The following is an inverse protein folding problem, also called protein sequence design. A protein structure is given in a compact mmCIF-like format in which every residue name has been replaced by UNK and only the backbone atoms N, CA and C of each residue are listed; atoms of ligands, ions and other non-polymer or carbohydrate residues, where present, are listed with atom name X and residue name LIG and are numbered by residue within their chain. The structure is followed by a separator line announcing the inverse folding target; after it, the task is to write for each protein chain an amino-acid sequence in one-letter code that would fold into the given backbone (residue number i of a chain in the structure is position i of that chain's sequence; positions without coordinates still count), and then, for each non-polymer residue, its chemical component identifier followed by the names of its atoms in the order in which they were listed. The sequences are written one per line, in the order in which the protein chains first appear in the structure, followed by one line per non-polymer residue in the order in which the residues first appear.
data_IF_055274265366
#
_entry.id   IF_055274265366
#
_cell.length_a   1.000
_cell.length_b   1.000
_cell.length_c   1.000
_cell.angle_alpha   90.00
_cell.angle_beta   90.00
_cell.angle_gamma   90.00
#
_symmetry.space_group_name_H-M   'P 1'
#
loop_
_entity.id
_entity.type
_entity.pdbx_description
1 polymer ?
#
# COMPACT_ATOMS: atom_id res chain seq x y z
N UNK A 1 -0.06 -21.92 8.59
CA UNK A 1 -0.90 -21.40 9.10
C UNK A 1 0.66 -20.11 10.38
N UNK A 2 0.55 -18.74 9.59
CA UNK A 2 1.33 -18.03 11.00
C UNK A 2 0.80 -17.99 12.26
N UNK A 3 1.54 -18.27 13.56
CA UNK A 3 1.61 -18.66 14.80
C UNK A 3 1.40 -16.70 15.55
N UNK A 4 1.83 -16.64 16.38
CA UNK A 4 1.95 -15.86 17.25
C UNK A 4 3.38 -15.59 17.32
N UNK A 5 3.82 -13.97 17.13
CA UNK A 5 5.87 -14.29 16.85
C UNK A 5 5.82 -14.12 15.47
N UNK A 6 5.11 -14.87 14.68
CA UNK A 6 6.12 -15.19 13.81
C UNK A 6 6.03 -14.01 12.35
N UNK A 7 5.07 -12.79 12.69
CA UNK A 7 5.30 -11.23 12.17
C UNK A 7 6.25 -10.64 11.99
N UNK A 8 7.02 -10.77 12.76
CA UNK A 8 8.56 -9.76 13.67
C UNK A 8 9.87 -10.75 12.66
N UNK A 9 9.30 -12.17 13.02
CA UNK A 9 10.80 -12.35 11.97
C UNK A 9 10.84 -12.11 10.38
N UNK A 10 9.58 -12.16 9.70
CA UNK A 10 9.24 -11.58 8.36
C UNK A 10 10.10 -9.94 8.08
N UNK A 11 9.48 -9.31 8.91
CA UNK A 11 10.25 -7.83 8.94
C UNK A 11 11.84 -7.74 9.26
N UNK A 12 12.46 -8.54 10.17
CA UNK A 12 14.06 -9.06 10.43
C UNK A 12 14.29 -9.30 8.67
N UNK A 13 13.68 -10.45 8.42
CA UNK A 13 14.54 -11.12 6.90
C UNK A 13 14.36 -9.81 6.23
N UNK A 14 12.86 -9.28 5.98
CA UNK A 14 13.54 -7.94 5.28
C UNK A 14 14.15 -7.06 5.26
N UNK A 15 14.55 -6.35 6.49
CA UNK A 15 15.16 -6.05 6.80
C UNK A 15 16.83 -6.10 6.33
N UNK A 16 17.10 -7.67 6.54
CA UNK A 16 18.95 -7.96 6.39
C UNK A 16 19.04 -8.82 5.49
N UNK A 17 17.83 -9.28 4.29
CA UNK A 17 18.21 -9.89 3.44
C UNK A 17 18.16 -8.89 2.28
N UNK A 18 17.55 -7.19 2.04
CA UNK A 18 17.44 -6.82 1.39
C UNK A 18 17.89 -5.28 1.76
N UNK A 19 19.46 -5.48 1.67
CA UNK A 19 20.06 -4.20 1.84
C UNK A 19 20.15 -3.05 0.83
N UNK A 20 20.16 -3.48 -0.51
CA UNK A 20 19.96 -2.68 -1.96
C UNK A 20 18.56 -1.75 -1.50
N UNK A 21 18.05 -2.58 -0.96
CA UNK A 21 16.49 -1.70 -0.46
C UNK A 21 16.54 -0.23 0.26
N UNK A 22 17.74 -0.37 0.86
CA UNK A 22 17.66 0.77 2.14
C UNK A 22 16.92 0.49 2.62
N UNK A 23 16.56 -0.59 3.48
CA UNK A 23 15.43 -0.85 4.38
C UNK A 23 16.08 -0.37 6.03
N UNK A 24 14.73 0.26 6.30
CA UNK A 24 14.58 0.81 8.16
C UNK A 24 13.73 0.11 8.73
N UNK A 25 13.90 -0.68 10.16
CA UNK A 25 12.71 -1.02 10.72
C UNK A 25 12.19 0.38 11.80
N UNK A 26 11.00 1.02 11.66
CA UNK A 26 10.88 2.09 11.73
C UNK A 26 9.94 1.73 13.38
N UNK A 27 9.38 0.74 13.22
CA UNK A 27 8.75 0.55 14.80
C UNK A 27 8.83 -1.25 14.65
N UNK A 28 9.41 -1.68 15.99
CA UNK A 28 8.78 -3.26 16.20
C UNK A 28 7.19 -3.66 16.30
N UNK A 29 6.72 -2.76 17.02
CA UNK A 29 5.33 -3.08 17.83
C UNK A 29 4.39 -1.95 17.56
N UNK A 30 3.14 -1.79 16.88
CA UNK A 30 3.41 -2.67 15.55
C UNK A 30 4.59 -2.67 14.79
N UNK A 31 4.61 -3.88 13.56
CA UNK A 31 5.95 -3.98 13.06
C UNK A 31 5.98 -3.33 11.79
N UNK A 32 6.56 -2.04 11.79
CA UNK A 32 6.34 -1.43 10.15
C UNK A 32 7.94 -1.22 9.90
N UNK A 33 8.53 -1.45 8.36
CA UNK A 33 9.40 -1.03 7.76
C UNK A 33 9.44 -0.11 6.78
N UNK A 34 10.54 0.66 6.65
CA UNK A 34 10.36 1.41 5.30
C UNK A 34 11.50 1.51 4.68
N UNK A 35 11.57 1.67 3.26
CA UNK A 35 12.31 1.26 1.83
C UNK A 35 12.68 2.50 1.06
N UNK A 36 13.73 2.58 1.30
CA UNK A 36 13.89 3.60 0.61
C UNK A 36 14.02 3.98 -0.71
N UNK A 37 14.25 2.87 -1.73
CA UNK A 37 14.42 2.30 -2.97
C UNK A 37 14.02 0.94 -3.30
N UNK A 38 12.61 1.01 -3.10
CA UNK A 38 12.20 -0.41 -3.35
C UNK A 38 11.54 -0.33 -4.81
N UNK A 39 11.03 0.76 -5.53
CA UNK A 39 11.06 0.94 -6.77
C UNK A 39 11.75 1.66 -7.62
N UNK A 40 12.44 0.92 -9.31
CA UNK A 40 12.54 2.12 -10.12
C UNK A 40 12.16 3.26 -10.38
N UNK A 41 12.46 4.07 -10.91
CA UNK A 41 11.99 5.41 -12.14
C UNK A 41 11.39 4.82 -13.15
N UNK A 42 11.08 3.47 -13.55
CA UNK A 42 11.27 2.75 -14.70
C UNK A 42 9.65 1.60 -14.56
N UNK A 43 9.74 1.44 -12.80
CA UNK A 43 8.70 0.60 -12.64
C UNK A 43 7.92 1.03 -12.41
N UNK A 44 7.92 2.70 -11.43
CA UNK A 44 6.87 3.82 -11.31
C UNK A 44 6.32 4.55 -12.77
N UNK A 45 7.18 4.52 -13.67
CA UNK A 45 6.28 4.55 -14.81
C UNK A 45 5.48 3.62 -15.39
N UNK A 46 5.93 2.19 -15.05
CA UNK A 46 4.88 1.07 -15.79
C UNK A 46 3.42 1.06 -15.11
N UNK A 47 3.84 1.20 -13.69
CA UNK A 47 2.68 0.83 -12.60
C UNK A 47 1.56 2.43 -12.91
N UNK A 48 2.20 3.69 -13.24
CA UNK A 48 1.64 4.91 -13.96
C UNK A 48 0.46 4.63 -15.34
N UNK A 49 1.72 4.25 -16.04
CA UNK A 49 0.86 3.51 -17.66
C UNK A 49 -0.13 2.73 -17.44
N UNK A 50 0.02 2.06 -16.52
CA UNK A 50 -1.29 0.94 -16.28
C UNK A 50 -2.33 1.56 -16.12
N UNK A 51 -2.19 2.40 -14.68
CA UNK A 51 -3.75 3.12 -14.58
C UNK A 51 -4.11 4.08 -15.30
N UNK A 52 -3.78 4.74 -16.07
CA UNK A 52 -3.74 5.83 -16.92
C UNK A 52 -5.02 5.46 -17.74
N UNK A 53 -6.04 6.87 -17.41
CA UNK A 53 -7.30 6.97 -18.28
C UNK A 53 -8.29 5.93 -17.45
N UNK A 54 -8.03 5.11 -16.12
CA UNK A 54 -8.63 4.36 -15.98
C UNK A 54 -9.13 4.28 -14.25
N UNK A 55 -9.18 5.54 -14.16
CA UNK A 55 -9.01 5.85 -12.69
C UNK A 55 -10.65 6.50 -12.46
N UNK A 56 -11.38 6.02 -11.17
CA UNK A 56 -13.00 6.51 -10.90
C UNK A 56 -12.86 6.51 -9.52
N UNK A 57 -13.44 7.52 -8.89
CA UNK A 57 -13.70 8.15 -7.58
C UNK A 57 -14.03 6.92 -6.54
N UNK A 58 -12.44 6.90 -5.58
CA UNK A 58 -12.67 5.42 -4.81
C UNK A 58 -13.81 5.30 -3.97
N UNK A 59 -14.87 4.38 -3.94
CA UNK A 59 -15.52 4.12 -2.97
C UNK A 59 -14.78 2.78 -1.85
N UNK A 60 -15.60 3.16 -0.72
CA UNK A 60 -15.40 2.02 0.79
C UNK A 60 -16.72 1.00 0.66
N UNK A 61 -16.23 0.10 0.60
CA UNK A 61 -17.43 -1.16 1.31
C UNK A 61 -18.99 -0.91 1.97
N UNK A 62 -19.84 -0.68 2.08
CA UNK A 62 -20.33 -0.06 3.33
C UNK A 62 -20.98 -1.03 3.44
N UNK A 63 -20.85 -2.16 5.03
CA UNK A 63 -21.13 -3.17 5.33
C UNK A 63 -22.74 -3.34 5.40
N UNK A 64 -23.40 -2.40 6.15
CA UNK A 64 -24.60 -2.27 6.41
C UNK A 64 -25.35 -2.17 5.04
N UNK A 65 -25.14 -2.11 4.02
CA UNK A 65 -25.64 -2.34 2.99
C UNK A 65 -25.51 -2.89 2.10
N UNK A 66 -24.67 -3.75 1.88
CA UNK A 66 -23.44 -4.84 1.12
C UNK A 66 -23.13 -3.86 -0.01
N UNK A 67 -23.10 -2.14 -0.03
CA UNK A 67 -22.76 -1.31 -1.36
C UNK A 67 -21.91 -0.76 -1.42
N UNK A 68 -20.91 -0.63 -2.06
CA UNK A 68 -20.13 0.39 -2.90
C UNK A 68 -20.52 1.80 -2.95
N UNK A 69 -20.01 2.42 -1.74
CA UNK A 69 -20.58 3.81 -1.45
C UNK A 69 -19.57 4.63 -1.55
N UNK A 70 -19.71 6.15 -2.18
CA UNK A 70 -18.85 7.28 -1.98
C UNK A 70 -18.85 7.44 -0.95
N UNK A 71 -17.91 7.04 0.34
CA UNK A 71 -17.63 7.23 1.92
C UNK A 71 -16.83 8.72 1.83
N UNK A 72 -17.18 9.86 2.81
CA UNK A 72 -16.24 10.63 3.18
C UNK A 72 -15.08 9.82 3.82
N UNK A 73 -14.81 8.74 4.12
CA UNK A 73 -13.41 8.23 4.82
C UNK A 73 -12.56 8.31 3.88
N UNK A 74 -12.56 8.43 2.29
CA UNK A 74 -11.62 8.16 1.41
C UNK A 74 -12.13 8.97 -0.08
N UNK A 75 -11.13 10.02 -0.21
CA UNK A 75 -11.33 11.02 -1.20
C UNK A 75 -10.95 10.63 -2.57
N UNK A 76 -9.73 10.11 -2.61
CA UNK A 76 -8.69 9.37 -3.49
C UNK A 76 -9.71 9.17 -4.84
N UNK A 77 -9.16 8.93 -5.81
CA UNK A 77 -9.53 7.85 -7.13
C UNK A 77 -8.64 6.69 -7.15
N UNK A 78 -9.27 5.77 -7.32
CA UNK A 78 -8.61 4.17 -7.90
C UNK A 78 -9.11 4.17 -8.97
N UNK A 79 -7.77 2.51 -9.48
CA UNK A 79 -8.05 1.40 -10.26
C UNK A 79 -7.37 0.51 -9.73
N UNK A 80 -7.25 -0.73 -10.62
CA UNK A 80 -6.34 -2.17 -10.27
C UNK A 80 -5.28 -2.10 -11.61
N UNK A 81 -4.42 -2.71 -11.14
CA UNK A 81 -3.63 -3.69 -11.97
C UNK A 81 -4.04 -5.46 -12.35
N UNK A 82 -5.41 -5.20 -13.10
CA UNK A 82 -6.23 -6.34 -13.01
C UNK A 82 -5.72 -6.97 -14.67
N UNK A 83 -5.65 -5.31 -15.52
CA UNK A 83 -5.62 -6.15 -16.78
C UNK A 83 -4.36 -6.96 -17.20
N UNK A 84 -4.94 -7.90 -18.36
CA UNK A 84 -3.75 -8.39 -18.77
C UNK A 84 -2.49 -7.42 -19.31
N UNK A 85 -2.33 -6.52 -19.78
CA UNK A 85 -1.52 -5.47 -20.42
C UNK A 85 -0.93 -5.00 -18.63
N UNK A 86 -1.31 -4.74 -17.81
CA UNK A 86 -0.79 -4.57 -16.84
C UNK A 86 -0.08 -5.65 -16.02
N UNK A 87 -0.76 -6.89 -15.61
CA UNK A 87 0.00 -8.23 -15.42
C UNK A 87 1.25 -9.06 -16.00
N UNK A 88 1.34 -8.24 -17.30
CA UNK A 88 2.73 -8.89 -18.38
C UNK A 88 3.56 -7.91 -18.79
N UNK A 89 3.35 -6.58 -17.83
CA UNK A 89 4.34 -5.99 -18.25
C UNK A 89 5.25 -6.23 -17.33
N UNK A 90 6.62 -6.41 -18.01
CA UNK A 90 7.88 -6.66 -16.83
C UNK A 90 8.59 -6.11 -15.84
N UNK A 91 7.99 -4.45 -15.78
CA UNK A 91 8.44 -3.94 -14.64
C UNK A 91 7.41 -4.57 -13.57
N UNK A 92 6.17 -4.03 -13.95
CA UNK A 92 4.79 -4.75 -12.84
C UNK A 92 5.07 -6.23 -12.28
N UNK A 93 5.59 -6.95 -13.33
CA UNK A 93 5.59 -8.14 -13.07
C UNK A 93 7.45 -8.32 -11.89
N UNK A 94 8.10 -7.67 -11.73
CA UNK A 94 9.33 -7.34 -11.39
C UNK A 94 9.11 -6.69 -9.90
N UNK A 95 8.71 -5.86 -9.86
CA UNK A 95 7.77 -5.48 -8.63
C UNK A 95 6.67 -6.37 -8.05
N UNK A 96 6.25 -6.93 -8.17
CA UNK A 96 5.47 -8.26 -7.80
C UNK A 96 6.18 -8.70 -6.76
N UNK A 97 7.42 -9.73 -8.06
CA UNK A 97 8.15 -10.75 -7.62
C UNK A 97 8.63 -10.32 -6.36
N UNK A 98 9.28 -8.86 -6.02
CA UNK A 98 10.19 -8.14 -5.23
C UNK A 98 8.72 -7.87 -4.11
N UNK A 99 7.86 -7.59 -4.07
CA UNK A 99 7.33 -7.54 -2.82
C UNK A 99 6.90 -9.26 -2.38
N UNK A 100 6.56 -10.28 -3.39
CA UNK A 100 6.98 -11.42 -2.61
C UNK A 100 7.97 -11.83 -1.82
N UNK A 101 9.40 -11.83 -2.34
CA UNK A 101 10.39 -11.87 -2.04
C UNK A 101 10.29 -11.07 -0.50
N UNK A 102 10.19 -9.73 -0.39
CA UNK A 102 10.45 -9.13 0.61
C UNK A 102 9.80 -9.65 2.04
N UNK A 103 8.24 -10.20 1.22
CA UNK A 103 7.69 -10.62 2.34
C UNK A 103 7.17 -11.97 2.98
N UNK A 104 8.02 -12.46 1.89
CA UNK A 104 7.93 -14.15 1.93
C UNK A 104 6.88 -14.63 1.68
N UNK A 105 5.81 -13.71 0.95
CA UNK A 105 4.61 -14.60 0.90
C UNK A 105 4.16 -14.73 -0.45
N UNK A 106 3.07 -15.84 -0.97
CA UNK A 106 3.38 -16.35 -2.66
C UNK A 106 2.93 -15.18 -3.03
N UNK A 107 2.84 -14.64 -4.19
CA UNK A 107 2.24 -13.92 -5.19
C UNK A 107 1.03 -13.94 -5.20
N UNK A 108 0.40 -15.46 -5.52
CA UNK A 108 -0.98 -16.18 -5.57
C UNK A 108 -1.65 -15.56 -3.95
N UNK A 109 -1.23 -14.92 -3.10
CA UNK A 109 -1.77 -14.90 -2.00
C UNK A 109 -2.36 -12.93 -1.80
N UNK A 110 -1.80 -12.40 -2.96
CA UNK A 110 -2.11 -10.84 -2.98
C UNK A 110 -3.06 -10.74 -3.73
N UNK A 111 -3.53 -9.33 -3.41
CA UNK A 111 -4.59 -8.49 -4.07
C UNK A 111 -3.88 -8.32 -5.75
N UNK A 112 -4.37 -7.96 -6.37
CA UNK A 112 -3.94 -7.25 -7.76
C UNK A 112 -3.33 -5.64 -7.11
N UNK A 113 -2.82 -4.88 -7.62
CA UNK A 113 -1.92 -3.65 -6.88
C UNK A 113 -2.75 -2.79 -7.19
N UNK A 114 -3.27 -2.10 -5.87
CA UNK A 114 -4.51 -0.99 -6.19
C UNK A 114 -3.47 0.41 -6.67
N UNK A 115 -3.72 1.20 -7.60
CA UNK A 115 -3.52 2.75 -8.00
C UNK A 115 -4.36 3.29 -7.06
N UNK A 116 -3.34 4.51 -6.73
CA UNK A 116 -4.49 5.57 -5.75
C UNK A 116 -3.80 7.18 -6.48
N UNK A 117 -4.45 7.50 -6.87
CA UNK A 117 -4.56 9.15 -7.06
C UNK A 117 -4.78 10.14 -5.83
N UNK A 118 -4.19 10.63 -5.56
CA UNK A 118 -4.44 11.87 -4.24
C UNK A 118 -4.26 13.13 -5.29
N UNK A 119 -5.22 14.27 -5.82
CA UNK A 119 -4.71 15.42 -6.41
C UNK A 119 -4.12 16.66 -5.56
N UNK A 120 -3.56 17.54 -6.25
CA UNK A 120 -3.15 18.71 -5.50
C UNK A 120 -4.14 19.17 -4.88
N UNK A 121 -4.24 19.74 -3.61
CA UNK A 121 -5.28 21.08 -3.65
C UNK A 121 -4.93 22.44 -3.62
N UNK A 122 -6.10 22.96 -2.94
CA UNK A 122 -5.90 24.92 -3.39
C UNK A 122 -4.60 25.33 -1.76
N UNK A 123 -4.72 24.61 -1.14
CA UNK A 123 -3.73 25.15 -0.03
C UNK A 123 -3.67 23.64 1.27
N UNK A 124 -3.03 24.19 2.53
CA UNK A 124 -3.01 23.45 3.15
C UNK A 124 -4.17 22.76 4.49
N UNK A 125 -5.48 23.43 3.79
CA UNK A 125 -6.68 22.86 4.14
C UNK A 125 -7.74 23.09 3.45
N UNK A 126 -7.37 23.30 2.44
CA UNK A 126 -8.44 23.45 0.94
C UNK A 126 -9.21 22.37 1.48
N UNK A 127 -10.83 22.87 0.98
CA UNK A 127 -12.00 22.29 1.20
C UNK A 127 -11.53 20.92 -0.36
N UNK A 128 -10.86 21.10 -1.07
CA UNK A 128 -10.89 20.00 -1.89
C UNK A 128 -9.65 18.82 -1.83
N UNK A 129 -8.48 19.29 -0.75
CA UNK A 129 -8.28 18.07 -0.52
C UNK A 129 -8.22 17.10 -0.22
N UNK A 130 -7.68 15.73 -0.57
CA UNK A 130 -8.16 14.51 -0.76
C UNK A 130 -7.54 13.83 0.45
N UNK A 131 -7.83 12.76 0.86
CA UNK A 131 -7.07 12.36 2.25
C UNK A 131 -8.25 10.74 2.38
N UNK A 132 -7.43 10.11 3.05
CA UNK A 132 -8.15 8.68 3.61
C UNK A 132 -7.81 9.14 5.36
N UNK A 133 -9.30 8.67 5.68
CA UNK A 133 -9.30 8.78 7.28
C UNK A 133 -8.56 7.64 7.80
N UNK A 134 -8.30 7.85 9.01
CA UNK A 134 -7.84 6.69 9.72
C UNK A 134 -8.51 5.47 9.82
N UNK A 135 -8.18 4.21 9.28
CA UNK A 135 -8.58 2.91 9.06
C UNK A 135 -7.96 1.87 9.65
N UNK A 136 -8.18 0.70 8.83
CA UNK A 136 -6.99 -0.56 9.04
C UNK A 136 -7.26 -1.44 7.77
N UNK A 137 -6.56 -1.81 6.97
CA UNK A 137 -6.63 -2.40 6.07
C UNK A 137 -7.34 -3.64 6.27
N UNK A 138 -7.20 -4.77 7.39
CA UNK A 138 -7.88 -5.99 8.18
C UNK A 138 -9.49 -5.66 8.03
N UNK A 139 -10.19 -6.50 7.09
CA UNK A 139 -11.34 -6.40 6.88
C UNK A 139 -12.31 -8.10 7.72
N UNK A 140 -12.92 -7.00 8.62
CA UNK A 140 -13.57 -8.25 9.23
C UNK A 140 -14.81 -9.52 8.57
N UNK A 141 -15.19 -9.12 7.39
CA UNK A 141 -15.89 -9.54 6.52
C UNK A 141 -15.60 -10.85 5.29
N UNK A 142 -13.58 -11.21 5.25
CA UNK A 142 -13.06 -11.29 4.90
C UNK A 142 -12.53 -13.04 5.34
N UNK A 143 -12.57 -12.79 7.04
CA UNK A 143 -12.36 -14.05 7.65
C UNK A 143 -13.43 -15.26 7.34
N UNK A 144 -14.38 -15.24 7.04
CA UNK A 144 -15.31 -16.17 6.56
C UNK A 144 -15.65 -16.70 4.88
N UNK A 145 -14.05 -15.64 4.37
CA UNK A 145 -14.48 -16.01 3.18
C UNK A 145 -12.93 -16.78 2.26
N UNK A 146 -13.03 -17.28 1.25
CA UNK A 146 -11.95 -17.63 0.30
C UNK A 146 -10.47 -17.24 0.00
N UNK A 147 -10.84 -16.08 0.19
CA UNK A 147 -9.52 -15.53 -0.13
C UNK A 147 -8.59 -15.49 1.50
N UNK A 148 -9.76 -15.29 2.31
CA UNK A 148 -8.66 -14.82 4.15
C UNK A 148 -8.88 -13.69 4.26
N UNK A 149 -8.02 -12.86 5.12
CA UNK A 149 -7.64 -12.01 5.64
C UNK A 149 -6.86 -11.01 5.25
N UNK A 150 -6.12 -9.78 5.50
CA UNK A 150 -4.79 -9.33 4.68
C UNK A 150 -4.22 -9.43 6.41
N UNK A 151 -2.96 -9.69 5.74
CA UNK A 151 -2.06 -9.87 7.17
C UNK A 151 -0.80 -9.07 7.20
N UNK A 152 -0.89 -8.23 6.07
CA UNK A 152 0.41 -7.06 5.55
C UNK A 152 -0.02 -6.36 4.54
N UNK A 153 0.33 -4.80 4.48
CA UNK A 153 0.53 -3.75 3.29
C UNK A 153 1.48 -3.53 3.16
N UNK A 154 2.32 -3.69 2.03
CA UNK A 154 3.16 -2.53 1.01
C UNK A 154 2.34 -1.83 0.20
N UNK A 155 3.11 -0.57 0.50
CA UNK A 155 2.74 0.60 0.19
C UNK A 155 3.48 1.12 -0.56
N UNK A 156 3.47 1.45 -1.77
CA UNK A 156 5.04 1.91 -2.71
C UNK A 156 4.36 3.46 -3.24
N UNK A 157 5.13 4.42 -3.09
CA UNK A 157 4.91 5.86 -3.29
C UNK A 157 5.78 6.13 -4.92
N UNK A 158 4.71 6.55 -5.78
CA UNK A 158 4.98 6.74 -7.12
C UNK A 158 4.99 7.89 -7.11
N UNK A 159 5.19 8.67 -6.44
CA UNK A 159 4.80 10.11 -7.12
C UNK A 159 6.26 11.00 -5.65
N UNK A 160 7.44 11.99 -5.82
CA UNK A 160 7.24 12.96 -4.94
C UNK A 160 5.86 13.65 -4.70
N UNK A 161 6.03 13.95 -3.31
CA UNK A 161 5.21 14.88 -2.53
C UNK A 161 5.57 16.23 -1.93
N UNK A 162 5.34 17.17 -2.07
CA UNK A 162 6.04 18.18 -1.75
C UNK A 162 5.74 18.67 -0.19
N UNK A 163 4.12 18.71 -0.06
CA UNK A 163 3.58 18.78 1.15
C UNK A 163 2.23 17.90 1.22
N UNK A 164 2.30 17.53 2.99
CA UNK A 164 0.59 16.68 3.08
C UNK A 164 1.23 15.36 2.35
N UNK A 165 -0.01 14.58 2.33
CA UNK A 165 -0.11 13.32 1.90
C UNK A 165 0.61 11.89 2.80
N UNK A 166 1.05 12.69 3.67
CA UNK A 166 1.60 11.69 4.82
C UNK A 166 1.18 10.79 4.99
N UNK A 167 1.65 9.01 5.37
CA UNK A 167 1.19 7.51 5.70
C UNK A 167 1.29 8.07 7.59
N UNK A 168 0.17 8.39 8.15
CA UNK A 168 0.34 8.15 9.14
C UNK A 168 0.36 7.06 9.68
N UNK A 169 0.79 6.21 10.57
CA UNK A 169 0.68 5.31 12.01
C UNK A 169 0.34 5.75 13.30
N UNK A 170 -0.40 5.66 14.20
CA UNK A 170 -1.05 6.39 15.07
C UNK A 170 -0.69 5.06 16.45
N UNK A 171 0.50 5.04 15.93
CA UNK A 171 1.31 4.34 17.49
C UNK A 171 2.10 5.45 18.51
N UNK A 172 2.39 4.91 19.43
CA UNK A 172 3.30 5.67 20.60
C UNK A 172 4.45 4.89 20.63
N UNK A 173 5.67 6.08 20.13
CA UNK A 173 5.52 7.55 19.98
C UNK A 173 5.03 7.21 18.18
N UNK A 174 4.04 8.18 17.77
CA UNK A 174 3.34 8.16 16.53
C UNK A 174 4.46 8.11 15.31
N UNK A 175 4.14 7.76 14.27
CA UNK A 175 4.93 7.56 13.37
C UNK A 175 4.39 8.19 11.95
N UNK A 176 4.65 9.45 10.80
CA UNK A 176 4.68 9.59 9.37
C UNK A 176 5.67 9.55 8.90
N UNK A 177 4.73 8.82 7.84
CA UNK A 177 5.91 8.82 6.41
C UNK A 177 6.00 9.39 5.07
N UNK A 178 6.89 10.45 4.78
CA UNK A 178 6.51 11.09 4.03
C UNK A 178 6.44 10.70 2.48
N UNK A 179 5.61 10.89 1.55
CA UNK A 179 5.86 10.37 -0.25
C UNK A 179 7.13 10.48 -0.58
N UNK A 180 7.76 9.85 -1.32
CA UNK A 180 8.69 10.16 -1.95
C UNK A 180 8.49 8.96 -2.74
N UNK A 181 9.01 9.58 -4.46
CA UNK A 181 8.61 8.28 -5.47
C UNK A 181 10.23 7.16 -5.43
N UNK A 182 9.68 6.19 -5.05
CA UNK A 182 10.62 4.45 -5.16
C UNK A 182 10.56 3.99 -3.59
N UNK A 183 9.92 5.10 -3.00
CA UNK A 183 9.74 4.39 -1.41
C UNK A 183 8.97 3.79 -1.50
N UNK A 184 8.96 2.69 -0.38
CA UNK A 184 7.75 1.39 0.12
C UNK A 184 7.77 1.46 1.96
N UNK A 185 6.63 1.19 2.13
CA UNK A 185 6.11 1.36 3.59
C UNK A 185 5.43 -0.40 3.48
N UNK A 186 6.17 -0.83 4.53
CA UNK A 186 5.29 -2.42 4.97
C UNK A 186 4.72 -2.37 6.17
N UNK A 187 3.99 -2.74 6.29
CA UNK A 187 3.11 -2.85 7.96
C UNK A 187 2.36 -4.01 8.07
N UNK A 188 2.47 -4.72 9.57
CA UNK A 188 1.00 -5.50 9.77
C UNK A 188 -0.10 -5.25 10.10
N UNK A 189 -0.99 -6.30 9.59
CA UNK A 189 -2.52 -5.51 10.18
C UNK A 189 -3.01 -7.08 11.77
N UNK A 190 -2.14 -7.86 11.63
CA UNK A 190 -2.17 -8.56 12.47
C UNK A 190 -1.07 -8.49 13.85
#
# INVERSE_FOLDING_TARGET
ALKPGDVMPMFERAVSNFPELEPTLVSPSPPIALFENFVSEEEIAALIRAGRGRFKRSTVLDYDTQGSVTNAIRTSSNTWCDTRECLDDEHVRAVTERVAAVTGVPPENSEFAQLLEYRACSGENGEDCQFYKRHHDYIDADRDRQQGVRILTVFIYLSNVTKGGETAFFTEPGISVTPKAGRAVMWSQV
#
